data_IF_090103260496
#
_entry.id   IF_090103260496
#
_cell.length_a   1.000
_cell.length_b   1.000
_cell.length_c   1.000
_cell.angle_alpha   90.00
_cell.angle_beta   90.00
_cell.angle_gamma   90.00
#
_symmetry.space_group_name_H-M   'P 1'
#
loop_
_entity.id
_entity.type
_entity.pdbx_description
1 polymer ?
#
# COMPACT_ATOMS: atom_id res chain seq x y z
N UNK A 1 -16.22 6.10 -10.64
CA UNK A 1 -14.97 6.42 -9.98
C UNK A 1 -14.76 6.81 -8.56
N UNK A 2 -14.12 5.87 -7.71
CA UNK A 2 -14.13 6.70 -6.36
C UNK A 2 -13.25 7.36 -6.62
N UNK A 3 -13.60 9.13 -5.87
CA UNK A 3 -13.07 9.91 -5.89
C UNK A 3 -11.96 10.52 -5.22
N UNK A 4 -12.21 10.12 -4.36
CA UNK A 4 -10.79 10.41 -3.30
C UNK A 4 -11.10 9.42 -2.45
N UNK A 5 -9.85 8.48 -1.41
CA UNK A 5 -9.94 8.07 -0.26
C UNK A 5 -10.31 8.59 0.99
N UNK A 6 -10.75 7.80 1.75
CA UNK A 6 -11.28 8.47 2.97
C UNK A 6 -10.07 8.06 4.24
N UNK A 7 -9.75 8.76 5.41
CA UNK A 7 -8.97 8.57 6.70
C UNK A 7 -9.47 7.12 7.13
N UNK A 8 -10.55 6.59 7.02
CA UNK A 8 -11.29 5.62 7.29
C UNK A 8 -10.97 3.84 6.65
N UNK A 9 -11.05 4.37 5.24
CA UNK A 9 -10.41 3.76 4.10
C UNK A 9 -8.60 3.13 4.34
N UNK A 10 -7.93 3.86 4.53
CA UNK A 10 -6.71 4.38 5.07
C UNK A 10 -6.34 3.45 6.12
N UNK A 11 -7.02 3.63 7.10
CA UNK A 11 -6.99 3.09 8.50
C UNK A 11 -7.30 1.60 8.40
N UNK A 12 -8.35 1.22 7.36
CA UNK A 12 -8.98 -0.32 7.35
C UNK A 12 -7.32 -0.89 6.58
N UNK A 13 -6.59 0.20 5.60
CA UNK A 13 -5.76 -0.66 4.80
C UNK A 13 -4.78 -1.13 5.70
N UNK A 14 -4.26 -0.04 6.75
CA UNK A 14 -3.36 -0.10 7.54
C UNK A 14 -3.64 -1.11 8.48
N UNK A 15 -4.94 -1.04 8.63
CA UNK A 15 -4.99 -2.04 10.03
C UNK A 15 -4.37 -3.55 9.40
N UNK A 16 -5.04 -4.10 7.77
CA UNK A 16 -4.80 -5.13 7.10
C UNK A 16 -3.75 -4.80 6.98
N UNK A 17 -1.82 -4.55 6.75
CA UNK A 17 -1.00 -4.40 6.78
C UNK A 17 -0.33 -4.64 7.98
N UNK A 18 -0.90 -4.10 9.24
CA UNK A 18 -0.14 -4.71 10.57
C UNK A 18 -0.97 -6.48 11.20
N UNK A 19 -2.18 -6.61 10.35
CA UNK A 19 -1.82 -8.15 10.40
C UNK A 19 -1.59 -9.02 9.70
N UNK A 20 -0.64 -8.42 8.69
CA UNK A 20 0.44 -8.94 7.83
C UNK A 20 1.87 -9.64 7.94
N UNK A 21 2.43 -10.52 7.91
CA UNK A 21 3.49 -10.82 7.68
C UNK A 21 4.42 -10.13 6.59
N UNK A 22 5.14 -9.18 6.26
CA UNK A 22 5.72 -8.81 5.40
C UNK A 22 6.53 -9.35 5.09
N UNK A 23 7.09 -10.26 3.65
CA UNK A 23 8.34 -10.12 3.21
C UNK A 23 9.67 -9.47 3.11
N UNK A 24 11.09 -9.74 3.66
CA UNK A 24 11.80 -8.73 3.04
C UNK A 24 12.05 -8.06 2.10
N UNK A 25 11.79 -8.86 0.88
CA UNK A 25 12.03 -7.98 -0.75
C UNK A 25 10.80 -8.35 -1.16
N UNK A 26 10.27 -7.22 -1.92
CA UNK A 26 9.14 -7.92 -3.03
C UNK A 26 9.22 -7.68 -4.50
N UNK A 27 9.31 -8.27 -5.60
CA UNK A 27 8.93 -7.91 -7.10
C UNK A 27 7.59 -8.51 -7.23
N UNK A 28 6.96 -6.96 -7.54
CA UNK A 28 6.09 -6.63 -7.91
C UNK A 28 5.00 -6.77 -9.44
N UNK A 29 6.11 -6.59 -9.86
CA UNK A 29 6.12 -7.00 -11.62
C UNK A 29 7.64 -6.77 -12.22
N UNK A 30 7.45 -7.10 -13.14
CA UNK A 30 9.23 -6.85 -13.89
C UNK A 30 9.94 -5.34 -14.14
N UNK A 31 9.24 -4.11 -13.15
CA UNK A 31 9.40 -2.78 -13.63
C UNK A 31 9.32 -2.54 -11.63
N UNK A 32 8.69 -3.07 -10.96
CA UNK A 32 9.00 -2.88 -9.32
C UNK A 32 9.35 -3.56 -9.20
N UNK A 33 10.69 -3.26 -8.31
CA UNK A 33 11.06 -3.84 -7.33
C UNK A 33 11.63 -3.20 -5.97
N UNK A 34 11.24 -3.88 -4.61
CA UNK A 34 10.76 -3.51 -3.16
C UNK A 34 12.21 -4.39 -2.57
N UNK A 35 13.15 -3.74 -2.64
CA UNK A 35 14.26 -4.01 -1.81
C UNK A 35 14.32 -4.31 -0.31
N UNK A 36 12.88 -3.56 0.34
CA UNK A 36 12.71 -3.28 1.58
C UNK A 36 11.17 -3.22 1.99
N UNK A 37 10.20 -4.17 1.93
CA UNK A 37 8.84 -3.80 1.93
C UNK A 37 8.26 -3.20 3.29
N UNK A 38 8.89 -3.30 4.19
CA UNK A 38 8.16 -2.86 5.49
C UNK A 38 8.55 -1.64 5.73
N UNK A 39 9.68 -0.87 4.80
CA UNK A 39 10.25 0.37 5.11
C UNK A 39 9.61 1.01 3.93
N UNK A 40 9.32 0.53 3.07
CA UNK A 40 8.23 1.05 2.13
C UNK A 40 6.62 1.30 1.84
N UNK A 41 6.48 0.28 3.15
CA UNK A 41 4.37 -0.04 3.02
C UNK A 41 4.75 1.27 4.06
N UNK A 42 5.44 1.37 5.14
CA UNK A 42 5.62 2.54 6.00
C UNK A 42 5.65 3.73 5.17
N UNK A 43 6.81 4.05 4.87
CA UNK A 43 6.54 5.27 3.51
C UNK A 43 5.17 5.73 2.76
N UNK A 44 5.27 4.85 2.27
CA UNK A 44 3.51 4.66 1.66
C UNK A 44 2.17 5.28 2.28
N UNK A 45 2.69 4.72 3.57
CA UNK A 45 1.38 4.94 4.82
C UNK A 45 1.53 6.81 5.13
N UNK A 46 2.85 6.97 5.39
CA UNK A 46 2.90 8.13 5.74
C UNK A 46 2.73 9.21 4.51
N UNK A 47 2.60 8.94 3.56
CA UNK A 47 2.35 9.75 2.40
C UNK A 47 0.67 9.80 2.04
N UNK A 48 0.18 8.31 2.61
CA UNK A 48 -0.81 8.35 2.29
C UNK A 48 -1.87 9.09 3.16
N UNK A 49 -1.52 9.04 4.33
CA UNK A 49 -2.12 10.04 5.56
C UNK A 49 -1.73 11.27 5.47
N UNK A 50 -1.19 11.91 4.32
CA UNK A 50 -0.91 13.63 4.34
C UNK A 50 -1.67 13.43 2.62
N UNK A 51 -1.88 12.66 2.27
CA UNK A 51 -2.29 12.86 1.00
C UNK A 51 -4.28 12.67 0.26
N UNK A 52 -4.74 11.50 1.22
CA UNK A 52 -5.48 10.88 0.93
C UNK A 52 -7.16 11.96 0.82
N UNK A 53 -7.00 13.08 1.39
CA UNK A 53 -7.94 13.97 0.41
C UNK A 53 -7.72 14.72 -0.85
N UNK A 54 -6.36 14.38 -1.68
CA UNK A 54 -6.17 15.12 -2.67
C UNK A 54 -5.97 13.47 -3.79
N UNK A 55 -7.14 13.77 -4.75
CA UNK A 55 -7.48 12.42 -5.93
C UNK A 55 -6.24 12.66 -6.23
N UNK A 56 -5.08 13.56 -6.88
CA UNK A 56 -4.06 13.88 -7.50
C UNK A 56 -3.11 13.13 -7.09
N UNK A 57 -2.92 12.63 -5.66
CA UNK A 57 -1.41 12.13 -5.13
C UNK A 57 -2.38 11.13 -4.16
N UNK A 58 -2.67 10.45 -5.07
CA UNK A 58 -3.15 8.93 -4.18
C UNK A 58 -2.03 7.86 -4.56
N UNK A 59 -1.13 8.13 -5.45
CA UNK A 59 -0.67 7.11 -6.14
C UNK A 59 0.13 6.23 -5.00
N UNK A 60 0.65 6.37 -3.95
CA UNK A 60 1.02 6.23 -3.15
C UNK A 60 -0.06 4.83 -1.90
N UNK A 61 -1.41 5.29 -2.30
CA UNK A 61 -2.42 4.76 -2.26
C UNK A 61 -2.77 3.07 -3.05
N UNK A 62 -2.38 3.29 -4.36
CA UNK A 62 -2.47 2.74 -5.42
C UNK A 62 -1.85 1.59 -5.61
N UNK A 63 -0.39 1.94 -4.70
CA UNK A 63 0.77 1.38 -4.94
C UNK A 63 0.29 0.33 -3.37
N UNK A 64 0.33 0.55 -2.28
CA UNK A 64 -0.33 0.18 -1.20
C UNK A 64 -1.50 -1.32 -1.84
N UNK A 65 -2.48 -0.99 -1.95
CA UNK A 65 -3.28 -1.78 -2.95
C UNK A 65 -3.10 -3.07 -3.46
N UNK A 66 -2.03 -2.52 -4.62
CA UNK A 66 -0.88 -3.33 -5.30
C UNK A 66 -0.25 -4.09 -4.67
N UNK A 67 0.42 -3.89 -3.85
CA UNK A 67 1.01 -4.56 -2.56
C UNK A 67 0.60 -5.75 -1.89
N UNK A 68 -0.70 -5.05 -1.07
CA UNK A 68 -1.72 -5.76 -0.61
C UNK A 68 -2.48 -7.56 -1.60
N UNK A 69 -2.89 -6.89 -2.60
CA UNK A 69 -3.48 -8.09 -3.51
C UNK A 69 -2.34 -8.52 -4.26
N UNK A 70 -0.99 -8.62 -4.36
CA UNK A 70 0.18 -9.38 -4.45
C UNK A 70 -0.16 -10.41 -3.51
N UNK A 71 0.34 -9.85 -1.65
CA UNK A 71 -0.12 -10.68 -0.79
C UNK A 71 -1.04 -11.49 -0.83
N UNK A 72 -1.87 -11.01 -0.97
CA UNK A 72 -3.05 -12.42 -0.93
C UNK A 72 -3.18 -13.12 -2.00
N UNK A 73 -2.49 -12.79 -3.55
CA UNK A 73 -2.55 -13.64 -3.93
C UNK A 73 -0.93 -14.98 -3.87
N UNK A 74 -0.36 -14.31 -3.17
CA UNK A 74 0.77 -15.19 -2.89
C UNK A 74 0.36 -16.22 -1.85
N UNK A 75 -0.88 -16.03 -0.98
CA UNK A 75 -1.36 -16.60 0.37
C UNK A 75 -2.37 -17.67 -0.14
N UNK A 76 -2.57 -17.18 -1.35
CA UNK A 76 -3.70 -18.49 -2.13
C UNK A 76 -2.94 -19.82 -2.67
#
# INVERSE_FOLDING_TARGET
MKNVYTLEEVNQLKAWFDQVELPAEMQLDKAVYIPDVKETVARLFMQAYVCYENPKLQGCLTLLERIKTYLEEKRG
#
